data_IF_862954901540
#
_entry.id   IF_862954901540
#
_cell.length_a   1.000
_cell.length_b   1.000
_cell.length_c   1.000
_cell.angle_alpha   90.00
_cell.angle_beta   90.00
_cell.angle_gamma   90.00
#
_symmetry.space_group_name_H-M   'P 1'
#
loop_
_entity.id
_entity.type
_entity.pdbx_description
1 polymer ?
#
# COMPACT_ATOMS: atom_id res chain seq x y z
N UNK A 1 -74.23 -0.25 95.08
CA UNK A 1 -72.65 0.20 94.23
C UNK A 1 -72.14 -1.03 93.76
N UNK A 2 -72.29 -1.53 92.75
CA UNK A 2 -71.77 -2.60 91.77
C UNK A 2 -71.35 -1.68 90.40
N UNK A 3 -72.32 -0.85 89.56
CA UNK A 3 -71.95 0.01 88.40
C UNK A 3 -70.59 0.62 88.37
N UNK A 4 -70.53 1.22 89.78
CA UNK A 4 -68.89 2.43 89.65
C UNK A 4 -67.57 1.60 89.21
N UNK A 5 -67.54 0.53 89.39
CA UNK A 5 -66.64 -0.61 89.34
C UNK A 5 -66.33 -0.94 88.00
N UNK A 6 -67.09 -0.92 86.66
CA UNK A 6 -67.60 -1.07 85.65
C UNK A 6 -67.20 0.04 84.89
N UNK A 7 -67.58 0.96 84.93
CA UNK A 7 -67.03 2.30 84.22
C UNK A 7 -65.80 2.25 83.80
N UNK A 8 -64.50 2.65 85.05
CA UNK A 8 -62.76 2.57 84.59
C UNK A 8 -63.14 1.26 84.11
N UNK A 9 -63.56 -0.43 84.19
CA UNK A 9 -63.10 -1.23 83.47
C UNK A 9 -62.95 -1.29 81.93
N UNK A 10 -64.28 -0.89 81.52
CA UNK A 10 -64.28 -0.69 79.94
C UNK A 10 -64.02 0.74 79.56
N UNK A 11 -63.41 1.71 80.58
CA UNK A 11 -62.73 2.49 80.11
C UNK A 11 -60.89 2.14 79.30
N UNK A 12 -60.77 1.25 80.45
CA UNK A 12 -59.67 0.43 80.65
C UNK A 12 -59.30 -0.16 78.79
N UNK A 13 -60.49 -1.32 79.19
CA UNK A 13 -60.55 -2.01 77.82
C UNK A 13 -61.29 -1.46 76.51
N UNK A 14 -61.54 -0.61 77.07
CA UNK A 14 -61.66 0.39 75.42
C UNK A 14 -60.10 1.02 74.81
N UNK A 15 -59.47 1.48 75.57
CA UNK A 15 -58.43 2.21 75.56
C UNK A 15 -57.01 1.38 75.07
N UNK A 16 -56.91 0.02 75.69
CA UNK A 16 -56.39 -1.04 75.36
C UNK A 16 -56.31 -1.39 73.77
N UNK A 17 -58.57 -1.72 73.56
CA UNK A 17 -58.50 -1.81 72.57
C UNK A 17 -58.25 -0.86 71.12
N UNK A 18 -57.98 0.32 71.68
CA UNK A 18 -57.87 1.31 70.59
C UNK A 18 -56.23 1.64 70.31
N UNK A 19 -55.51 1.21 71.48
CA UNK A 19 -54.45 1.30 71.32
C UNK A 19 -53.13 0.11 70.17
N UNK A 20 -54.07 -1.14 70.34
CA UNK A 20 -53.67 -2.51 69.51
C UNK A 20 -53.69 -1.87 67.94
N UNK A 21 -54.78 -1.13 67.72
CA UNK A 21 -55.15 -0.52 66.16
C UNK A 21 -54.29 0.54 65.80
N UNK A 22 -53.51 1.29 66.95
CA UNK A 22 -52.59 2.13 66.61
C UNK A 22 -51.21 1.49 66.37
N UNK A 23 -51.19 0.48 67.05
CA UNK A 23 -49.94 -0.04 66.84
C UNK A 23 -49.46 -1.30 66.06
N UNK A 24 -50.93 -2.19 65.85
CA UNK A 24 -50.49 -3.09 65.16
C UNK A 24 -50.23 -3.40 63.43
N UNK A 25 -49.97 -1.88 63.12
CA UNK A 25 -49.96 -1.77 61.55
C UNK A 25 -49.21 -0.41 61.48
N UNK A 26 -47.58 -0.28 61.51
CA UNK A 26 -47.38 0.91 61.01
C UNK A 26 -47.67 1.49 59.92
N UNK A 27 -47.62 2.67 59.27
CA UNK A 27 -48.18 2.98 57.94
C UNK A 27 -47.18 3.07 57.12
N UNK A 28 -47.13 1.80 56.10
CA UNK A 28 -46.34 1.88 55.15
C UNK A 28 -46.52 2.84 53.98
N UNK A 29 -45.80 3.93 53.65
CA UNK A 29 -46.08 4.35 52.16
C UNK A 29 -45.13 3.64 51.20
N UNK A 30 -45.94 3.25 50.30
CA UNK A 30 -45.08 2.57 49.03
C UNK A 30 -45.10 4.11 48.18
N UNK A 31 -44.11 4.64 47.84
CA UNK A 31 -43.67 5.58 46.68
C UNK A 31 -43.25 4.89 45.23
N UNK A 32 -44.10 5.22 44.78
CA UNK A 32 -43.19 4.97 43.18
C UNK A 32 -42.77 5.63 42.72
N UNK A 33 -41.50 5.86 42.46
CA UNK A 33 -40.75 7.30 41.86
C UNK A 33 -41.08 7.48 39.87
N UNK A 34 -41.61 6.67 39.45
CA UNK A 34 -41.97 6.81 38.53
C UNK A 34 -40.81 6.64 36.70
N UNK A 35 -39.40 7.29 37.38
CA UNK A 35 -38.38 7.37 36.60
C UNK A 35 -37.94 5.96 35.90
N UNK A 36 -38.09 5.38 34.77
CA UNK A 36 -37.74 4.21 34.02
C UNK A 36 -36.35 4.31 34.41
N UNK A 37 -35.95 2.81 34.50
CA UNK A 37 -34.20 2.72 34.86
C UNK A 37 -33.44 3.49 33.31
N UNK A 38 -32.31 3.89 34.03
CA UNK A 38 -31.45 4.15 32.32
C UNK A 38 -31.42 3.12 31.67
N UNK A 39 -31.62 3.56 30.58
CA UNK A 39 -31.53 2.56 29.61
C UNK A 39 -30.48 2.91 28.58
N UNK A 40 -29.44 2.27 28.80
CA UNK A 40 -28.22 2.35 27.81
C UNK A 40 -28.10 1.81 25.98
N UNK A 41 -28.41 2.87 25.06
CA UNK A 41 -28.14 2.03 24.17
C UNK A 41 -26.95 2.39 23.26
N UNK A 42 -26.78 1.32 23.26
CA UNK A 42 -25.41 1.24 22.34
C UNK A 42 -25.51 2.10 21.28
N UNK A 43 -24.86 2.59 20.63
CA UNK A 43 -24.43 2.79 19.19
C UNK A 43 -24.40 2.10 18.10
N UNK A 44 -25.50 2.38 16.84
CA UNK A 44 -25.17 1.25 16.29
C UNK A 44 -23.64 1.03 15.27
N UNK A 45 -23.60 0.25 14.99
CA UNK A 45 -21.98 0.15 14.08
C UNK A 45 -22.29 0.99 12.77
N UNK A 46 -21.48 1.93 12.43
CA UNK A 46 -21.34 2.52 11.16
C UNK A 46 -20.56 1.79 10.46
N UNK A 47 -20.88 1.13 9.40
CA UNK A 47 -19.79 0.60 8.30
C UNK A 47 -19.62 1.49 7.17
N UNK A 48 -18.38 1.61 6.80
CA UNK A 48 -17.46 2.82 6.16
C UNK A 48 -17.35 1.95 4.67
N UNK A 49 -18.15 2.50 3.72
CA UNK A 49 -17.69 1.70 2.44
C UNK A 49 -16.23 1.60 2.48
N UNK A 50 -15.87 0.47 1.38
CA UNK A 50 -14.92 -0.34 1.21
C UNK A 50 -13.97 0.95 0.15
N UNK A 51 -13.21 0.75 0.11
CA UNK A 51 -11.61 1.93 -0.64
C UNK A 51 -12.43 1.39 -2.08
N UNK A 52 -11.82 2.38 -2.93
CA UNK A 52 -11.57 2.37 -4.10
C UNK A 52 -11.22 1.32 -5.02
N UNK A 53 -11.25 1.10 -6.24
CA UNK A 53 -10.13 0.01 -6.32
C UNK A 53 -9.16 0.70 -7.47
N UNK A 54 -8.16 -0.13 -6.96
CA UNK A 54 -6.71 0.75 -7.87
C UNK A 54 -6.32 1.00 -9.21
N UNK A 55 -5.78 2.03 -9.63
CA UNK A 55 -6.02 2.54 -10.74
C UNK A 55 -5.11 1.21 -11.27
N UNK A 56 -5.43 1.13 -12.98
CA UNK A 56 -4.74 0.25 -13.75
C UNK A 56 -3.70 0.28 -14.20
N UNK A 57 -3.12 -0.58 -13.93
CA UNK A 57 -1.13 -0.75 -14.28
C UNK A 57 -1.40 -0.89 -15.73
N UNK A 58 -1.00 0.18 -16.50
CA UNK A 58 -0.94 0.33 -18.02
C UNK A 58 0.53 0.01 -17.83
N UNK A 59 1.00 -1.66 -18.90
CA UNK A 59 1.93 -1.82 -19.43
C UNK A 59 2.14 -1.24 -20.33
N UNK A 60 3.07 -0.08 -20.67
CA UNK A 60 3.43 -0.54 -22.25
C UNK A 60 4.80 -0.65 -22.48
N UNK A 61 4.82 -1.84 -23.31
CA UNK A 61 5.99 -2.55 -24.33
C UNK A 61 7.24 -1.51 -24.00
N UNK A 62 8.53 -2.03 -23.50
CA UNK A 62 9.59 -1.62 -24.07
C UNK A 62 9.91 -0.86 -25.15
N UNK A 63 10.24 -0.05 -25.32
CA UNK A 63 11.17 0.66 -26.83
C UNK A 63 11.72 -0.41 -27.35
N UNK A 64 11.25 -1.52 -28.66
CA UNK A 64 12.67 -2.71 -29.22
C UNK A 64 12.92 -1.92 -30.34
N UNK A 65 14.66 -1.27 -29.70
CA UNK A 65 15.69 -0.46 -30.60
C UNK A 65 16.09 -1.91 -31.20
N UNK A 66 15.58 -1.64 -32.75
CA UNK A 66 16.11 -2.63 -34.08
C UNK A 66 17.76 -2.00 -34.13
N UNK A 67 19.11 -2.49 -34.10
CA UNK A 67 20.01 -2.37 -34.66
C UNK A 67 20.09 -2.57 -36.04
N UNK A 68 20.22 -1.58 -36.81
CA UNK A 68 20.34 -1.71 -38.04
C UNK A 68 21.50 -2.96 -38.79
N UNK A 69 21.80 -3.09 -39.69
CA UNK A 69 22.79 -4.25 -40.33
C UNK A 69 24.15 -3.49 -40.10
N UNK A 70 24.70 -3.95 -39.01
CA UNK A 70 26.45 -3.61 -38.82
C UNK A 70 27.35 -3.45 -40.42
N UNK A 71 27.31 -2.66 -41.06
CA UNK A 71 28.43 -3.02 -42.49
C UNK A 71 29.87 -2.29 -42.26
N UNK A 72 30.38 -2.97 -41.65
CA UNK A 72 32.15 -2.34 -41.63
C UNK A 72 32.59 -2.22 -42.70
N UNK A 73 33.27 -0.81 -42.43
CA UNK A 73 34.04 -0.19 -43.06
C UNK A 73 35.12 -1.21 -43.97
N UNK A 74 35.21 -1.24 -45.41
CA UNK A 74 36.43 -2.50 -45.46
C UNK A 74 36.19 -3.09 -46.83
N UNK A 75 36.88 -4.52 -46.63
CA UNK A 75 36.51 -5.22 -47.80
C UNK A 75 35.92 -6.58 -47.47
N UNK A 76 34.57 -6.51 -48.54
CA UNK A 76 33.46 -7.26 -48.45
C UNK A 76 33.50 -8.26 -49.56
N UNK A 77 34.60 -9.11 -49.59
CA UNK A 77 34.99 -10.20 -50.97
C UNK A 77 35.58 -9.18 -51.95
N UNK A 78 35.35 -9.29 -53.32
CA UNK A 78 35.51 -8.27 -54.24
C UNK A 78 35.13 -7.08 -54.08
N UNK A 79 34.36 -6.32 -53.63
CA UNK A 79 34.15 -5.12 -53.29
C UNK A 79 34.34 -4.65 -51.49
N UNK A 80 34.89 -3.32 -51.67
CA UNK A 80 35.25 -2.27 -51.05
C UNK A 80 34.21 -1.94 -50.38
N UNK A 81 33.72 -1.36 -48.71
CA UNK A 81 32.87 -0.29 -49.19
C UNK A 81 33.37 0.36 -47.52
N UNK A 82 33.14 2.04 -48.52
CA UNK A 82 33.94 3.04 -47.59
C UNK A 82 33.05 3.87 -46.99
N UNK A 83 31.51 3.50 -46.66
CA UNK A 83 31.01 3.79 -45.43
C UNK A 83 29.95 4.33 -46.42
N UNK A 84 30.12 4.59 -47.78
CA UNK A 84 28.63 5.39 -48.39
C UNK A 84 28.81 4.26 -49.56
N UNK A 85 29.48 3.62 -50.45
CA UNK A 85 29.37 3.60 -51.60
C UNK A 85 29.97 1.64 -51.61
N UNK A 86 29.77 1.15 -52.57
CA UNK A 86 30.65 -0.19 -53.14
C UNK A 86 31.43 0.56 -54.39
N UNK A 87 32.64 -0.42 -53.75
CA UNK A 87 33.66 0.36 -55.05
C UNK A 87 34.13 -1.57 -55.44
N UNK A 88 34.34 -1.82 -56.82
CA UNK A 88 35.04 -2.73 -57.39
C UNK A 88 36.33 -2.89 -57.27
N UNK A 89 37.27 -3.96 -56.17
CA UNK A 89 38.66 -4.10 -56.67
C UNK A 89 39.89 -3.27 -57.44
N UNK A 90 39.12 -3.72 -58.72
CA UNK A 90 40.02 -2.68 -59.51
C UNK A 90 39.78 -1.66 -60.00
N UNK A 91 38.73 -0.84 -59.57
CA UNK A 91 38.13 0.39 -59.49
C UNK A 91 38.75 0.72 -58.37
N UNK A 92 38.46 0.52 -57.27
CA UNK A 92 39.69 0.86 -55.88
C UNK A 92 40.99 1.05 -56.73
N UNK A 93 41.57 0.29 -56.66
CA UNK A 93 42.92 0.39 -57.00
C UNK A 93 43.31 1.55 -58.17
N UNK A 94 42.75 1.44 -58.93
CA UNK A 94 42.74 2.84 -59.62
C UNK A 94 42.49 3.92 -59.05
N UNK A 95 42.04 4.20 -58.34
CA UNK A 95 41.83 5.43 -57.53
C UNK A 95 42.75 5.12 -56.26
N UNK A 96 43.03 4.29 -55.92
CA UNK A 96 43.78 4.30 -54.73
C UNK A 96 45.22 3.28 -54.74
N UNK A 97 45.98 3.56 -56.15
CA UNK A 97 47.27 3.13 -56.55
C UNK A 97 47.52 2.99 -55.15
N UNK A 98 48.26 1.93 -54.59
CA UNK A 98 49.30 1.12 -53.75
C UNK A 98 50.60 2.97 -53.61
N UNK A 99 50.61 3.61 -52.82
CA UNK A 99 51.23 4.68 -52.56
C UNK A 99 52.39 4.13 -51.94
N UNK A 100 53.74 4.34 -52.76
CA UNK A 100 54.86 5.05 -52.16
C UNK A 100 55.31 4.76 -51.14
N UNK A 101 55.26 4.08 -50.57
CA UNK A 101 55.74 4.03 -48.88
C UNK A 101 56.94 3.16 -49.20
N UNK A 102 57.86 3.92 -49.25
CA UNK A 102 59.73 3.65 -48.52
C UNK A 102 60.25 2.76 -49.62
N UNK A 103 60.93 3.85 -51.04
CA UNK A 103 62.12 3.13 -51.58
C UNK A 103 63.50 4.17 -51.11
N UNK A 104 63.93 3.58 -49.40
CA UNK A 104 64.36 4.61 -48.45
C UNK A 104 65.40 4.42 -47.47
N UNK A 105 65.22 3.04 -47.17
CA UNK A 105 66.52 2.33 -45.99
C UNK A 105 66.41 0.94 -46.30
N UNK A 106 68.08 0.22 -46.88
CA UNK A 106 69.14 0.93 -46.46
C UNK A 106 69.88 0.34 -47.39
N UNK A 107 70.49 1.60 -47.96
CA UNK A 107 72.13 1.06 -48.95
C UNK A 107 73.38 1.04 -48.33
N UNK A 108 73.63 0.26 -47.44
CA UNK A 108 75.07 -0.17 -46.41
C UNK A 108 74.15 -1.22 -45.76
N UNK A 109 74.95 -2.28 -46.27
CA UNK A 109 76.84 -2.01 -46.14
C UNK A 109 77.43 -3.42 -47.22
N UNK A 110 78.39 -3.69 -47.94
CA UNK A 110 79.02 -4.46 -48.65
C UNK A 110 80.24 -4.44 -48.20
N UNK A 111 80.57 -5.97 -48.32
CA UNK A 111 81.88 -6.39 -47.35
C UNK A 111 81.90 -6.87 -46.00
N UNK A 112 82.23 -8.18 -46.18
CA UNK A 112 83.19 -9.17 -45.44
C UNK A 112 82.39 -10.44 -45.19
N UNK A 113 83.28 -11.28 -45.88
CA UNK A 113 84.08 -11.97 -46.50
C UNK A 113 84.28 -13.44 -46.25
N UNK A 114 84.77 -14.08 -47.36
CA UNK A 114 85.37 -15.36 -47.22
C UNK A 114 86.51 -15.92 -46.35
N UNK A 115 86.51 -16.59 -45.15
CA UNK A 115 87.51 -17.37 -45.15
C UNK A 115 86.84 -18.91 -44.42
#
# INVERSE_FOLDING_TARGET
MKSARLVPLLIGVFALGASGAATAGGVNIGVNIGIPAPVYVAPAPVYAPPPPPPPPVIYQPAPVYYGGPAVVIGWHGDRYWDGRRYWARDDWYRHHPPGHYNYGRDHYDNHRGWH
#
